data_IF_441909201121
#
_entry.id   IF_441909201121
#
_cell.length_a   1.000
_cell.length_b   1.000
_cell.length_c   1.000
_cell.angle_alpha   90.00
_cell.angle_beta   90.00
_cell.angle_gamma   90.00
#
_symmetry.space_group_name_H-M   'P 1'
#
loop_
_entity.id
_entity.type
_entity.pdbx_description
1 polymer ?
#
# COMPACT_ATOMS: atom_id res chain seq x y z
N UNK A 1 -55.23 -5.40 18.56
CA UNK A 1 -53.26 -5.76 18.84
C UNK A 1 -52.98 -7.18 18.94
N UNK A 2 -52.69 -7.66 17.70
CA UNK A 2 -51.94 -8.84 17.96
C UNK A 2 -50.86 -8.69 18.53
N UNK A 3 -50.54 -9.70 19.17
CA UNK A 3 -49.40 -10.13 20.23
C UNK A 3 -48.59 -11.20 19.51
N UNK A 4 -47.37 -11.13 19.32
CA UNK A 4 -46.46 -11.45 18.97
C UNK A 4 -46.58 -13.20 19.55
N UNK A 5 -46.55 -14.40 18.87
CA UNK A 5 -46.49 -15.86 19.77
C UNK A 5 -44.89 -15.75 19.83
N UNK A 6 -45.18 -16.85 21.37
CA UNK A 6 -43.77 -16.99 21.65
C UNK A 6 -42.90 -17.81 20.79
N UNK A 7 -43.01 -18.36 19.70
CA UNK A 7 -42.39 -18.90 18.25
C UNK A 7 -41.56 -17.68 17.17
N UNK A 8 -42.83 -16.87 17.35
CA UNK A 8 -42.15 -15.62 16.68
C UNK A 8 -41.04 -14.44 17.34
N UNK A 9 -41.41 -14.26 18.75
CA UNK A 9 -40.84 -13.92 19.73
C UNK A 9 -39.27 -14.23 19.39
N UNK A 10 -39.11 -15.85 19.65
CA UNK A 10 -37.59 -16.53 19.36
C UNK A 10 -37.16 -16.13 18.30
N UNK A 11 -37.61 -16.59 16.84
CA UNK A 11 -37.20 -16.39 15.64
C UNK A 11 -36.47 -15.04 15.62
N UNK A 12 -37.34 -13.73 16.14
CA UNK A 12 -36.63 -12.79 16.03
C UNK A 12 -35.89 -12.59 16.93
N UNK A 13 -35.39 -12.96 17.97
CA UNK A 13 -34.27 -12.97 18.64
C UNK A 13 -32.86 -13.84 18.22
N UNK A 14 -33.27 -15.43 17.35
CA UNK A 14 -32.64 -16.02 16.69
C UNK A 14 -32.22 -15.17 15.93
N UNK A 15 -32.64 -14.36 14.23
CA UNK A 15 -32.54 -13.94 13.42
C UNK A 15 -31.58 -12.33 14.13
N UNK A 16 -32.03 -11.62 14.87
CA UNK A 16 -30.88 -10.76 16.10
C UNK A 16 -29.57 -11.66 15.75
N UNK A 17 -29.34 -12.52 16.46
CA UNK A 17 -28.36 -13.15 16.43
C UNK A 17 -27.66 -13.33 15.56
N UNK A 18 -28.29 -13.92 13.91
CA UNK A 18 -27.70 -14.05 12.87
C UNK A 18 -27.17 -12.49 12.26
N UNK A 19 -27.74 -11.66 12.29
CA UNK A 19 -27.48 -10.52 11.50
C UNK A 19 -26.69 -9.60 12.12
N UNK A 20 -26.10 -10.20 13.01
CA UNK A 20 -24.94 -9.24 14.25
C UNK A 20 -23.80 -9.57 13.56
N UNK A 21 -23.04 -10.12 12.89
CA UNK A 21 -21.93 -10.22 12.20
C UNK A 21 -22.03 -9.59 10.79
N UNK A 22 -22.70 -9.70 10.18
CA UNK A 22 -23.08 -8.91 9.22
C UNK A 22 -22.86 -7.43 9.21
N UNK A 23 -23.66 -7.05 10.38
CA UNK A 23 -23.66 -5.63 10.73
C UNK A 23 -22.65 -5.20 11.17
N UNK A 24 -22.17 -6.24 11.60
CA UNK A 24 -20.61 -6.05 12.22
C UNK A 24 -19.48 -5.46 11.15
N UNK A 25 -19.42 -5.97 10.02
CA UNK A 25 -18.78 -6.01 8.81
C UNK A 25 -19.48 -4.88 7.57
N UNK A 26 -20.81 -4.66 7.97
CA UNK A 26 -21.16 -3.26 7.35
C UNK A 26 -20.95 -2.14 8.02
N UNK A 27 -20.74 -2.00 9.39
CA UNK A 27 -20.12 -1.06 10.35
C UNK A 27 -18.70 -0.72 10.14
N UNK A 28 -18.00 -1.63 10.31
CA UNK A 28 -16.36 -1.26 9.93
C UNK A 28 -16.97 -0.86 8.66
N UNK A 29 -16.81 -1.88 7.08
CA UNK A 29 -16.57 -1.19 5.99
C UNK A 29 -17.13 -0.01 5.69
N UNK A 30 -18.14 0.64 6.35
CA UNK A 30 -19.05 2.08 6.39
C UNK A 30 -18.10 2.78 7.14
N UNK A 31 -17.09 2.51 8.15
CA UNK A 31 -16.88 3.29 9.36
C UNK A 31 -14.84 3.64 8.12
N UNK A 32 -14.54 2.79 7.48
CA UNK A 32 -13.22 2.98 7.08
C UNK A 32 -13.33 4.26 5.71
N UNK A 33 -12.61 5.21 6.06
CA UNK A 33 -12.27 6.42 4.85
C UNK A 33 -11.78 5.68 3.39
N UNK A 34 -11.07 4.97 3.67
CA UNK A 34 -10.21 4.01 2.32
C UNK A 34 -10.38 2.53 3.05
N UNK A 35 -11.28 1.74 2.47
CA UNK A 35 -11.51 0.21 3.07
C UNK A 35 -10.33 -0.44 1.75
N UNK A 36 -9.71 -1.40 2.81
CA UNK A 36 -8.89 -1.82 1.88
C UNK A 36 -9.46 -3.29 1.25
N UNK A 37 -9.05 -3.32 0.14
CA UNK A 37 -9.16 -5.12 -0.79
C UNK A 37 -8.80 -6.01 0.20
N UNK A 38 -8.03 -5.98 0.90
CA UNK A 38 -7.03 -6.97 1.68
C UNK A 38 -7.88 -7.99 2.81
N UNK A 39 -9.17 -6.96 3.33
CA UNK A 39 -9.93 -6.90 3.95
C UNK A 39 -11.48 -7.74 3.51
N UNK A 40 -11.33 -7.62 2.32
CA UNK A 40 -12.50 -8.56 1.70
C UNK A 40 -12.73 -10.16 1.74
N UNK A 41 -11.78 -10.37 1.38
CA UNK A 41 -11.10 -12.19 1.92
C UNK A 41 -11.51 -12.64 3.52
N UNK A 42 -10.88 -11.97 4.28
CA UNK A 42 -10.82 -12.15 5.97
C UNK A 42 -12.02 -11.78 6.34
N UNK A 43 -12.96 -10.70 6.02
CA UNK A 43 -14.65 -10.60 6.70
C UNK A 43 -15.84 -11.92 5.58
N UNK A 44 -15.50 -12.07 4.36
CA UNK A 44 -15.76 -13.05 3.65
C UNK A 44 -15.88 -14.86 4.50
N UNK A 45 -14.51 -14.92 5.03
CA UNK A 45 -14.48 -15.87 5.84
C UNK A 45 -15.15 -16.00 7.40
N UNK A 46 -14.72 -14.59 7.68
CA UNK A 46 -15.63 -14.25 8.93
C UNK A 46 -17.14 -14.72 8.81
N UNK A 47 -17.73 -14.31 8.10
CA UNK A 47 -19.04 -14.06 7.83
C UNK A 47 -19.49 -15.94 7.57
N UNK A 48 -18.77 -16.46 6.66
CA UNK A 48 -19.04 -17.91 6.36
C UNK A 48 -19.10 -18.68 7.94
N UNK A 49 -17.70 -18.38 8.46
CA UNK A 49 -17.83 -19.01 9.71
C UNK A 49 -19.10 -18.79 10.61
N UNK A 50 -19.39 -17.49 11.00
CA UNK A 50 -20.64 -17.27 11.53
C UNK A 50 -22.11 -17.63 11.09
N UNK A 51 -22.33 -18.36 9.91
CA UNK A 51 -23.19 -18.48 9.45
C UNK A 51 -23.32 -20.24 9.42
N UNK A 52 -22.24 -20.88 10.09
CA UNK A 52 -22.45 -22.25 10.18
C UNK A 52 -23.10 -22.52 11.17
N UNK A 53 -24.26 -23.87 10.75
CA UNK A 53 -25.49 -24.35 10.74
C UNK A 53 -25.45 -25.01 12.96
N UNK A 54 -25.52 -24.67 13.34
CA UNK A 54 -25.84 -25.09 14.64
C UNK A 54 -26.88 -26.40 14.78
N UNK A 55 -26.28 -26.78 15.95
CA UNK A 55 -27.80 -27.90 16.07
C UNK A 55 -28.99 -27.74 17.01
N UNK A 56 -28.99 -26.60 17.71
CA UNK A 56 -29.79 -25.26 18.06
C UNK A 56 -30.63 -24.65 17.20
N UNK A 57 -30.00 -24.60 15.78
CA UNK A 57 -30.94 -23.47 15.06
C UNK A 57 -32.42 -24.44 14.53
N UNK A 58 -33.16 -23.19 14.75
CA UNK A 58 -34.70 -23.27 14.05
C UNK A 58 -34.41 -23.73 12.76
N UNK A 59 -35.26 -24.55 11.87
CA UNK A 59 -35.67 -24.64 10.74
C UNK A 59 -35.40 -23.65 9.90
N UNK A 60 -36.10 -22.64 10.19
CA UNK A 60 -36.18 -21.38 9.62
C UNK A 60 -34.34 -20.33 9.76
N UNK A 61 -33.98 -20.80 10.41
CA UNK A 61 -32.64 -19.86 10.76
C UNK A 61 -31.52 -21.13 10.07
N UNK A 62 -31.68 -22.52 10.17
CA UNK A 62 -31.14 -23.01 8.98
C UNK A 62 -30.92 -22.93 7.74
N UNK A 63 -32.32 -22.51 7.52
CA UNK A 63 -32.75 -21.88 5.88
C UNK A 63 -32.28 -20.35 5.62
N UNK A 64 -32.66 -19.59 6.43
CA UNK A 64 -31.81 -18.59 6.66
C UNK A 64 -30.08 -18.37 6.59
N UNK A 65 -29.40 -18.94 7.50
CA UNK A 65 -27.82 -19.35 7.01
C UNK A 65 -27.01 -19.65 5.96
N UNK A 66 -28.22 -20.64 5.43
CA UNK A 66 -27.66 -21.64 4.18
C UNK A 66 -28.07 -20.31 2.65
N UNK A 67 -29.05 -19.58 2.82
CA UNK A 67 -29.32 -18.83 2.02
C UNK A 67 -27.70 -17.34 1.85
N UNK A 68 -27.77 -17.19 2.93
CA UNK A 68 -26.61 -15.91 3.15
C UNK A 68 -25.36 -16.67 2.33
N UNK A 69 -25.04 -18.01 2.95
CA UNK A 69 -23.77 -18.88 2.70
C UNK A 69 -23.76 -18.88 1.13
N UNK A 70 -24.69 -19.51 0.58
CA UNK A 70 -24.78 -19.74 -1.30
C UNK A 70 -24.79 -18.49 -1.68
N UNK A 71 -25.53 -17.08 -0.99
CA UNK A 71 -25.11 -15.78 -1.78
C UNK A 71 -23.84 -15.54 -1.44
N UNK A 72 -23.46 -15.54 -0.72
CA UNK A 72 -21.78 -14.93 -0.53
C UNK A 72 -20.77 -15.90 -0.76
N UNK A 73 -20.56 -17.09 -1.32
CA UNK A 73 -19.81 -17.98 -1.56
C UNK A 73 -20.08 -17.79 -3.01
N UNK A 74 -21.41 -17.32 -4.01
CA UNK A 74 -20.96 -17.14 -4.83
C UNK A 74 -20.14 -16.03 -5.51
N UNK A 75 -20.28 -14.90 -4.68
CA UNK A 75 -19.33 -13.66 -4.70
C UNK A 75 -17.75 -13.93 -4.33
N UNK A 76 -17.12 -13.45 -5.51
CA UNK A 76 -15.44 -13.44 -5.24
C UNK A 76 -15.24 -15.02 -6.16
N UNK A 77 -16.12 -15.55 -6.96
CA UNK A 77 -15.94 -16.94 -7.45
C UNK A 77 -15.15 -17.22 -8.70
N UNK A 78 -15.06 -15.61 -9.59
CA UNK A 78 -14.08 -15.53 -10.57
C UNK A 78 -12.58 -15.89 -10.06
N UNK A 79 -11.84 -16.33 -10.94
CA UNK A 79 -10.56 -16.99 -10.50
C UNK A 79 -9.57 -15.82 -10.29
N UNK A 80 -9.45 -15.14 -11.51
CA UNK A 80 -8.62 -13.55 -11.42
C UNK A 80 -8.97 -12.45 -10.13
N UNK A 81 -10.26 -12.52 -9.97
CA UNK A 81 -10.49 -11.02 -9.19
C UNK A 81 -10.01 -12.06 -7.50
N UNK A 82 -10.65 -13.32 -7.37
CA UNK A 82 -9.74 -14.29 -5.89
C UNK A 82 -8.62 -14.62 -6.22
N UNK A 83 -7.50 -14.79 -7.29
CA UNK A 83 -6.53 -14.16 -6.82
C UNK A 83 -5.58 -12.94 -7.08
N UNK A 84 -6.24 -12.34 -7.22
CA UNK A 84 -5.85 -10.56 -7.13
C UNK A 84 -6.46 -10.46 -5.19
N UNK A 85 -7.62 -10.63 -4.98
CA UNK A 85 -7.77 -11.03 -3.38
C UNK A 85 -6.92 -11.46 -2.59
N UNK A 86 -6.66 -12.75 -2.79
CA UNK A 86 -5.80 -13.84 -2.15
C UNK A 86 -4.08 -12.53 -2.04
N UNK A 87 -3.78 -12.35 -3.07
CA UNK A 87 -2.61 -11.52 -3.10
C UNK A 87 -2.31 -10.27 -2.07
N UNK A 88 -3.70 -9.44 -2.69
CA UNK A 88 -4.25 -8.80 -1.92
C UNK A 88 -3.97 -8.43 0.04
N UNK A 89 -4.64 -9.77 0.04
CA UNK A 89 -4.58 -10.03 1.21
C UNK A 89 -3.46 -10.47 2.06
N UNK A 90 -2.57 -11.47 1.39
CA UNK A 90 -1.18 -11.63 1.64
C UNK A 90 -0.37 -10.48 1.87
N UNK A 91 -0.36 -9.34 1.37
CA UNK A 91 0.48 -8.38 1.44
C UNK A 91 0.40 -7.38 2.26
N UNK A 92 -1.20 -7.54 3.01
CA UNK A 92 -1.43 -6.60 4.22
C UNK A 92 -0.67 -7.31 5.76
N UNK A 93 0.20 -6.88 5.90
CA UNK A 93 0.48 -7.43 7.33
C UNK A 93 0.01 -8.10 8.47
N UNK A 94 -1.47 -7.69 8.70
CA UNK A 94 -2.34 -7.94 9.31
C UNK A 94 -2.65 -9.15 9.04
N UNK A 95 -2.56 -9.64 8.32
CA UNK A 95 -3.88 -10.65 7.72
C UNK A 95 -2.50 -12.14 7.10
N UNK A 96 -1.12 -11.81 6.95
CA UNK A 96 0.07 -12.92 6.59
C UNK A 96 0.30 -13.85 7.05
N UNK A 97 -0.96 -14.40 7.98
CA UNK A 97 -0.96 -15.78 8.38
C UNK A 97 -1.85 -16.64 7.54
N UNK A 98 -2.95 -16.26 7.25
CA UNK A 98 -3.42 -16.68 5.45
C UNK A 98 -4.80 -17.65 6.48
N UNK A 99 -5.21 -17.99 7.45
CA UNK A 99 -5.38 -19.01 8.51
C UNK A 99 -6.44 -19.75 7.41
N UNK A 100 -7.55 -19.31 6.52
CA UNK A 100 -8.61 -19.95 5.78
C UNK A 100 -7.84 -20.78 4.45
N UNK A 101 -5.83 -20.88 4.13
CA UNK A 101 -5.64 -21.25 2.84
C UNK A 101 -4.80 -22.85 3.65
N UNK A 102 -4.74 -23.89 3.15
CA UNK A 102 -3.77 -24.47 3.02
C UNK A 102 -1.82 -24.67 3.04
N UNK A 103 -1.08 -24.92 3.57
CA UNK A 103 0.37 -24.70 3.49
C UNK A 103 0.66 -24.72 2.37
N UNK A 104 0.38 -25.80 1.54
CA UNK A 104 0.78 -25.66 0.26
C UNK A 104 0.42 -24.72 -0.58
N UNK A 105 -1.26 -23.84 -0.26
CA UNK A 105 -1.34 -22.65 -1.38
C UNK A 105 -0.57 -21.75 -1.02
N UNK A 106 -0.65 -21.33 0.80
CA UNK A 106 0.39 -20.18 1.28
C UNK A 106 1.73 -20.61 0.69
N UNK A 107 2.27 -21.48 0.93
CA UNK A 107 3.83 -21.47 0.52
C UNK A 107 3.75 -20.76 -1.35
N UNK A 108 3.14 -21.62 -2.00
CA UNK A 108 2.80 -21.24 -3.56
C UNK A 108 2.50 -19.81 -3.87
N UNK A 109 1.31 -19.12 -2.95
CA UNK A 109 1.08 -17.54 -3.08
C UNK A 109 2.37 -16.58 -2.97
N UNK A 110 3.33 -17.35 -1.70
CA UNK A 110 4.36 -16.32 -0.98
C UNK A 110 5.96 -16.66 -2.60
N UNK A 111 5.38 -17.92 -2.72
CA UNK A 111 6.88 -17.67 -3.74
C UNK A 111 6.18 -16.86 -5.13
N UNK A 112 5.26 -16.72 -6.02
CA UNK A 112 4.83 -16.56 -6.74
C UNK A 112 4.85 -14.74 -6.54
N UNK A 113 4.19 -13.93 -5.37
CA UNK A 113 4.35 -12.51 -4.88
C UNK A 113 6.07 -12.47 -4.71
N UNK A 114 7.01 -13.26 -4.13
CA UNK A 114 8.37 -13.04 -4.24
C UNK A 114 9.10 -12.82 -5.77
N UNK A 115 8.15 -13.62 -6.58
CA UNK A 115 8.87 -13.51 -8.02
C UNK A 115 8.48 -12.63 -8.80
N UNK A 116 7.23 -12.07 -8.15
CA UNK A 116 6.88 -10.61 -9.46
C UNK A 116 7.54 -9.53 -8.56
N UNK A 117 7.66 -9.69 -7.20
CA UNK A 117 8.02 -8.43 -6.68
C UNK A 117 9.82 -8.68 -7.29
N UNK A 118 10.51 -9.74 -7.87
CA UNK A 118 11.92 -9.39 -8.36
C UNK A 118 11.98 -9.15 -9.50
N UNK A 119 10.70 -9.99 -10.86
CA UNK A 119 10.43 -9.00 -11.72
C UNK A 119 10.58 -7.40 -11.83
N UNK A 120 9.41 -7.06 -11.28
CA UNK A 120 9.13 -6.04 -10.73
C UNK A 120 10.13 -4.97 -10.52
N UNK A 121 10.82 -5.14 -9.49
CA UNK A 121 12.23 -4.49 -9.60
C UNK A 121 13.26 -4.01 -10.34
N UNK A 122 13.64 -5.44 -11.34
CA UNK A 122 14.53 -5.47 -12.49
C UNK A 122 13.82 -4.63 -13.61
N UNK A 123 12.53 -4.75 -13.40
CA UNK A 123 12.41 -4.01 -14.61
C UNK A 123 12.11 -2.43 -14.55
N UNK A 124 11.76 -1.82 -12.98
CA UNK A 124 11.92 -0.42 -12.73
C UNK A 124 13.35 -0.21 -12.38
N UNK A 125 14.62 -0.61 -12.34
CA UNK A 125 16.09 -0.70 -12.40
C UNK A 125 16.50 -0.57 -14.18
N UNK A 126 15.78 -1.23 -14.82
CA UNK A 126 16.05 -1.46 -16.36
C UNK A 126 15.43 -0.06 -16.75
N UNK A 127 14.52 0.55 -16.42
CA UNK A 127 13.95 1.93 -16.68
C UNK A 127 14.43 2.81 -16.37
N UNK A 128 15.29 3.08 -15.42
CA UNK A 128 15.65 4.04 -14.71
C UNK A 128 16.98 4.08 -15.90
N UNK A 129 18.20 2.79 -15.86
CA UNK A 129 19.22 2.86 -16.61
C UNK A 129 18.82 3.33 -17.83
N UNK A 130 17.75 3.15 -18.40
CA UNK A 130 17.74 3.88 -19.80
C UNK A 130 17.39 5.41 -20.03
N UNK A 131 16.82 5.88 -18.95
CA UNK A 131 16.27 7.18 -18.47
C UNK A 131 17.83 7.77 -18.55
N UNK A 132 18.98 7.09 -17.47
CA UNK A 132 20.16 8.06 -17.36
C UNK A 132 20.91 7.55 -18.63
N UNK A 133 20.80 6.87 -19.45
CA UNK A 133 21.62 6.64 -20.76
C UNK A 133 21.26 7.44 -21.42
N UNK A 134 19.92 7.73 -21.50
CA UNK A 134 19.46 8.59 -22.63
C UNK A 134 20.12 10.27 -22.43
N UNK A 135 19.72 10.14 -20.94
CA UNK A 135 20.10 11.77 -20.42
C UNK A 135 21.80 12.05 -20.44
N UNK A 136 22.62 10.97 -20.37
CA UNK A 136 24.04 10.97 -21.09
C UNK A 136 24.45 11.05 -22.59
N UNK A 137 23.65 10.39 -23.15
CA UNK A 137 23.86 10.63 -24.71
C UNK A 137 23.44 11.66 -25.12
N UNK A 138 22.45 12.44 -24.45
CA UNK A 138 22.57 14.20 -24.95
C UNK A 138 23.46 15.14 -24.13
N UNK A 139 23.84 14.47 -22.90
CA UNK A 139 25.37 15.62 -22.33
C UNK A 139 26.14 15.35 -22.91
N UNK A 140 26.57 14.26 -24.07
CA UNK A 140 28.13 14.13 -24.56
C UNK A 140 27.82 14.49 -26.27
N UNK A 141 26.68 14.72 -26.95
CA UNK A 141 26.18 15.28 -28.00
C UNK A 141 26.39 16.74 -27.84
N UNK A 142 25.91 17.64 -27.06
CA UNK A 142 26.16 18.96 -26.87
C UNK A 142 27.63 19.32 -26.56
N UNK A 143 28.12 18.18 -25.45
CA UNK A 143 29.75 18.50 -25.59
C UNK A 143 30.34 18.33 -26.84
N UNK A 144 29.96 17.39 -27.59
CA UNK A 144 30.51 17.16 -28.90
C UNK A 144 30.35 18.32 -29.83
N UNK A 145 29.38 19.81 -29.62
CA UNK A 145 28.91 20.67 -30.47
C UNK A 145 29.75 21.82 -29.96
N UNK A 146 30.22 21.57 -28.49
CA UNK A 146 31.09 23.05 -27.89
C UNK A 146 32.44 23.02 -28.37
N UNK A 147 33.11 21.42 -29.03
CA UNK A 147 34.25 21.14 -28.62
C UNK A 147 34.34 21.40 -30.66
N UNK A 148 33.66 21.50 -31.56
CA UNK A 148 33.67 21.69 -33.20
C UNK A 148 33.49 22.90 -32.94
N UNK A 149 32.62 23.75 -32.52
CA UNK A 149 32.75 25.14 -32.67
C UNK A 149 33.93 25.86 -31.94
N UNK A 150 35.02 25.16 -31.02
CA UNK A 150 35.97 25.90 -30.61
C UNK A 150 37.32 25.41 -31.32
N UNK A 151 37.31 24.91 -33.13
CA UNK A 151 38.21 24.84 -33.73
C UNK A 151 37.99 25.92 -34.83
N UNK A 152 37.01 26.47 -34.78
CA UNK A 152 36.88 26.86 -35.89
C UNK A 152 36.73 28.77 -35.82
N UNK A 153 37.78 29.35 -34.57
CA UNK A 153 37.85 30.89 -34.51
C UNK A 153 39.38 31.14 -33.64
N UNK A 154 40.48 30.58 -34.06
CA UNK A 154 41.42 31.36 -33.84
C UNK A 154 42.04 32.59 -34.34
N UNK A 155 42.12 33.89 -33.59
CA UNK A 155 42.48 35.11 -33.71
C UNK A 155 44.05 34.79 -33.79
N UNK A 156 44.65 34.86 -34.87
CA UNK A 156 46.24 35.41 -34.37
C UNK A 156 46.76 36.81 -34.19
N UNK A 157 46.81 37.27 -32.87
CA UNK A 157 47.21 38.41 -32.68
C UNK A 157 48.78 38.72 -32.41
N UNK A 158 49.15 39.48 -33.10
CA UNK A 158 50.73 39.55 -32.85
C UNK A 158 51.10 40.10 -31.15
N UNK A 159 52.29 39.97 -31.00
CA UNK A 159 52.62 40.61 -29.99
C UNK A 159 53.39 41.89 -29.88
N UNK A 160 52.73 43.26 -29.09
CA UNK A 160 53.36 44.28 -28.59
C UNK A 160 52.88 44.62 -27.62
N UNK A 161 54.02 44.76 -26.73
CA UNK A 161 53.63 45.15 -25.41
C UNK A 161 53.58 46.57 -25.14
N UNK A 162 53.07 46.62 -23.41
CA UNK A 162 53.15 47.32 -22.62
C UNK A 162 52.55 47.37 -21.11
N UNK A 163 53.71 47.46 -19.97
CA UNK A 163 52.75 46.96 -18.83
C UNK A 163 52.50 48.32 -18.21
N UNK A 164 51.62 47.77 -17.35
CA UNK A 164 50.92 49.36 -16.01
C UNK A 164 50.21 48.50 -15.28
N UNK A 165 50.92 48.47 -14.39
CA UNK A 165 50.46 47.91 -12.42
C UNK A 165 49.46 48.72 -12.30
N UNK A 166 48.12 48.50 -11.77
CA UNK A 166 48.03 48.92 -10.08
C UNK A 166 46.47 48.17 -9.11
N UNK A 167 46.93 48.31 -7.94
CA UNK A 167 46.59 47.66 -6.85
C UNK A 167 44.79 47.65 -7.01
N UNK A 168 44.20 46.56 -6.51
CA UNK A 168 43.82 46.38 -4.83
C UNK A 168 42.45 45.76 -5.00
N UNK A 169 43.11 44.42 -3.83
CA UNK A 169 41.76 43.94 -3.13
C UNK A 169 41.42 44.83 -1.98
N UNK A 170 39.68 44.41 -2.24
CA UNK A 170 39.07 44.26 -0.84
C UNK A 170 37.82 42.95 -1.02
N UNK A 171 38.10 42.21 0.91
CA UNK A 171 37.17 41.27 0.66
C UNK A 171 35.60 41.51 1.17
N UNK A 172 34.83 40.33 0.65
CA UNK A 172 33.75 39.65 1.69
C UNK A 172 32.40 40.68 2.23
N UNK A 173 31.30 40.80 1.63
CA UNK A 173 29.94 40.96 2.65
C UNK A 173 28.76 39.88 2.24
N UNK A 174 28.58 38.84 3.21
CA UNK A 174 27.61 38.38 3.87
C UNK A 174 26.29 38.47 3.67
N UNK A 175 25.56 36.97 3.24
CA UNK A 175 24.39 37.36 3.14
C UNK A 175 23.76 35.72 3.53
N UNK A 176 23.66 35.67 4.66
CA UNK A 176 22.65 34.65 5.19
C UNK A 176 22.02 33.03 4.73
N UNK A 177 22.32 32.05 4.95
CA UNK A 177 21.87 30.73 4.96
C UNK A 177 20.77 30.76 6.17
N UNK A 178 19.26 30.38 6.07
CA UNK A 178 18.44 30.04 6.31
C UNK A 178 18.51 28.61 7.04
N UNK A 179 18.85 28.19 8.16
CA UNK A 179 18.71 27.20 8.63
C UNK A 179 17.68 26.52 9.20
N UNK A 180 16.80 25.50 9.19
CA UNK A 180 15.71 25.01 9.93
C UNK A 180 16.56 24.16 10.82
N UNK A 181 16.21 24.36 12.19
CA UNK A 181 16.90 23.40 13.36
C UNK A 181 15.68 23.06 13.94
N UNK A 182 15.91 21.50 14.47
CA UNK A 182 15.55 21.08 15.27
C UNK A 182 15.36 21.23 16.67
N UNK A 183 14.50 21.34 17.78
CA UNK A 183 13.94 20.30 18.87
C UNK A 183 12.60 20.18 18.94
N UNK A 184 12.26 19.54 19.75
CA UNK A 184 12.87 18.49 20.58
C UNK A 184 12.46 19.40 22.31
N UNK A 185 11.57 18.81 22.68
CA UNK A 185 10.89 19.36 24.38
C UNK A 185 10.03 17.67 24.80
N UNK A 186 11.04 17.58 25.93
CA UNK A 186 10.89 16.10 26.77
C UNK A 186 9.50 16.33 27.15
N UNK A 187 8.65 15.10 27.49
CA UNK A 187 7.76 15.02 28.32
C UNK A 187 7.86 13.75 29.38
N UNK A 188 8.65 13.89 29.96
CA UNK A 188 8.45 12.61 31.42
C UNK A 188 7.68 12.01 32.29
N UNK A 189 6.79 11.22 31.97
CA UNK A 189 5.92 10.48 33.12
C UNK A 189 5.94 9.34 32.93
N UNK A 190 6.27 8.69 34.60
CA UNK A 190 6.66 7.80 35.55
C UNK A 190 5.76 6.56 35.24
N UNK A 191 6.34 5.45 35.22
CA UNK A 191 5.68 3.70 34.68
C UNK A 191 6.23 3.34 36.59
N UNK A 192 4.67 2.67 37.27
CA UNK A 192 4.68 2.32 38.70
C UNK A 192 4.64 0.84 38.23
N UNK A 193 5.70 -0.27 39.16
CA UNK A 193 5.67 -1.24 39.20
C UNK A 193 4.87 -1.55 40.82
N UNK A 194 3.99 -2.05 40.29
CA UNK A 194 3.68 -3.08 41.53
C UNK A 194 3.59 -4.50 40.91
N UNK A 195 4.05 -5.89 41.33
CA UNK A 195 4.08 -6.64 42.55
C UNK A 195 2.86 -7.43 43.10
#
# INVERSE_FOLDING_TARGET
>A
MAMLTDSEQKLAEELIQLLKPLKTVTTLMSSETTPTTSMILPLKEMILKSMAPGDEDSATLKEAKAAITQDLERRYTDPALHDYLQRATALDPRFKSLPSLDESSRVRLYRDLTTDILEHEQQVRARAGWSNDAARKHSRASAAQITAKHSANRPVVDLDGSAQSFDKHPQMEHGQAVGYGRSSTAGDSATECHG
#
